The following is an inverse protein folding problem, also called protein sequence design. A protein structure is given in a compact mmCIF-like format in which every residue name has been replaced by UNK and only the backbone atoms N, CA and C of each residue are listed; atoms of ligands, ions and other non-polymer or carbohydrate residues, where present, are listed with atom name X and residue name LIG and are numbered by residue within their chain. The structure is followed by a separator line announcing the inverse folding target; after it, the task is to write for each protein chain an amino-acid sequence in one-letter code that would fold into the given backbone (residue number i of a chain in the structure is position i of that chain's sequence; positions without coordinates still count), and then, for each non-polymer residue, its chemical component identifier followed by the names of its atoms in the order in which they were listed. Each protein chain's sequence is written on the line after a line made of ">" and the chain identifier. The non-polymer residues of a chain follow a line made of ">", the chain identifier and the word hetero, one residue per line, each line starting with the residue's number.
data_IF_784994219117
#
_entry.id   IF_784994219117
#
_cell.length_a   1.000
_cell.length_b   1.000
_cell.length_c   1.000
_cell.angle_alpha   90.00
_cell.angle_beta   90.00
_cell.angle_gamma   90.00
#
_symmetry.space_group_name_H-M   'P 1'
#
loop_
_entity.id
_entity.type
_entity.pdbx_description
1 polymer ?
#
# COMPACT_ATOMS: atom_id res chain seq x y z
N UNK A 1 -3.10 -2.56 19.93
CA UNK A 1 -3.23 -4.05 19.77
C UNK A 1 -2.01 -4.17 18.76
N UNK A 2 -1.78 -5.56 18.69
CA UNK A 2 -0.74 -6.35 17.41
C UNK A 2 -1.60 -7.09 16.34
N UNK A 3 -0.35 -7.22 15.23
CA UNK A 3 -0.68 -7.62 13.54
C UNK A 3 0.00 -8.56 13.73
N UNK A 4 0.04 -9.61 12.61
CA UNK A 4 1.30 -10.18 12.15
C UNK A 4 1.85 -9.75 11.02
N UNK A 5 2.73 -9.43 11.17
CA UNK A 5 3.70 -9.61 9.92
C UNK A 5 4.11 -10.63 9.09
N UNK A 6 4.81 -10.67 8.11
CA UNK A 6 6.07 -11.62 7.28
C UNK A 6 7.38 -10.69 7.09
N UNK A 7 8.31 -12.03 6.52
CA UNK A 7 9.54 -11.15 6.28
C UNK A 7 9.78 -12.11 4.68
N UNK A 8 10.01 -11.18 3.42
CA UNK A 8 10.20 -11.56 2.24
C UNK A 8 11.22 -10.94 1.86
N UNK A 9 12.36 -11.74 1.27
CA UNK A 9 13.58 -10.30 0.83
C UNK A 9 14.21 -9.28 1.56
N UNK A 10 14.33 -9.63 2.93
CA UNK A 10 14.54 -8.33 4.01
C UNK A 10 13.46 -7.68 4.04
N UNK A 11 12.07 -7.72 3.36
CA UNK A 11 10.88 -7.03 3.17
C UNK A 11 9.77 -7.08 4.61
N UNK A 12 9.51 -5.99 5.24
CA UNK A 12 7.88 -6.15 6.13
C UNK A 12 6.96 -6.09 5.03
N UNK A 13 6.37 -7.61 5.05
CA UNK A 13 5.25 -7.63 4.39
C UNK A 13 3.89 -7.72 5.45
N UNK A 14 2.64 -6.63 4.89
CA UNK A 14 1.56 -6.82 5.78
C UNK A 14 0.10 -7.29 4.79
N UNK A 15 -0.78 -7.42 5.29
CA UNK A 15 -1.51 -7.44 4.42
C UNK A 15 -3.09 -6.45 4.98
N UNK A 16 -3.30 -5.55 4.43
CA UNK A 16 -4.47 -4.69 4.03
C UNK A 16 -5.56 -5.45 3.32
N UNK A 17 -6.91 -4.93 4.41
CA UNK A 17 -8.46 -4.92 3.37
C UNK A 17 -9.33 -3.55 2.79
N UNK A 18 -9.31 -3.74 1.37
CA UNK A 18 -9.39 -3.11 0.44
C UNK A 18 -10.48 -3.66 -0.35
N UNK A 19 -11.24 -2.52 -0.39
CA UNK A 19 -12.97 -2.08 -0.41
C UNK A 19 -12.41 -2.11 -2.16
N UNK A 20 -12.45 -2.91 -2.96
CA UNK A 20 -12.49 -3.07 -4.77
C UNK A 20 -13.86 -2.56 -5.43
N UNK A 21 -14.16 -2.35 -6.51
CA UNK A 21 -15.19 -2.10 -6.99
C UNK A 21 -16.79 -3.13 -6.65
N UNK A 22 -16.66 -4.45 -6.22
CA UNK A 22 -17.36 -5.15 -6.13
C UNK A 22 -17.19 -5.79 -4.77
N UNK A 23 -15.87 -6.15 -3.97
CA UNK A 23 -16.15 -7.03 -3.32
C UNK A 23 -14.70 -5.98 -2.03
N UNK A 24 -14.52 -6.39 -0.87
CA UNK A 24 -14.02 -6.39 -0.43
C UNK A 24 -12.53 -7.53 -0.35
N UNK A 25 -11.07 -7.02 -0.82
CA UNK A 25 -10.53 -8.26 -0.76
C UNK A 25 -9.01 -7.52 0.07
N UNK A 26 -8.31 -9.18 0.48
CA UNK A 26 -6.92 -8.51 0.99
C UNK A 26 -6.07 -8.27 0.06
N UNK A 27 -5.26 -7.56 0.00
CA UNK A 27 -4.09 -7.45 -0.61
C UNK A 27 -2.75 -6.88 -0.10
N UNK A 28 -1.66 -7.46 -0.50
CA UNK A 28 -0.12 -7.66 0.24
C UNK A 28 0.79 -6.11 -0.36
N UNK A 29 1.13 -5.97 0.70
CA UNK A 29 2.14 -4.47 0.92
C UNK A 29 3.94 -4.32 1.66
N UNK A 30 4.35 -4.24 0.93
CA UNK A 30 6.06 -3.74 1.70
C UNK A 30 5.21 -2.45 2.30
N UNK A 31 5.84 -2.59 3.69
CA UNK A 31 5.86 -1.74 4.62
C UNK A 31 7.44 -0.43 4.46
N UNK A 32 7.43 0.41 3.50
CA UNK A 32 8.07 1.46 3.37
C UNK A 32 8.29 2.86 3.78
N UNK A 33 9.24 2.67 5.06
CA UNK A 33 9.47 4.28 5.41
C UNK A 33 9.99 5.35 4.40
N UNK A 34 10.63 4.59 3.40
CA UNK A 34 11.06 5.16 2.47
C UNK A 34 10.36 6.02 1.58
N UNK A 35 9.14 5.67 1.35
CA UNK A 35 7.83 6.20 0.22
C UNK A 35 7.21 7.38 1.30
N UNK A 36 6.82 8.18 0.34
CA UNK A 36 5.84 9.24 1.25
C UNK A 36 4.36 9.15 0.92
N UNK A 37 4.14 8.37 -0.29
CA UNK A 37 2.86 7.67 0.06
C UNK A 37 2.84 6.23 -0.44
N UNK A 38 1.28 5.98 0.08
CA UNK A 38 1.09 4.41 -0.15
C UNK A 38 0.69 4.53 -1.97
N UNK A 39 1.18 3.15 -2.38
CA UNK A 39 0.76 2.88 -3.95
C UNK A 39 0.41 1.86 -4.04
N UNK A 40 -0.25 1.63 -5.04
CA UNK A 40 -0.74 0.24 -5.90
C UNK A 40 -0.28 -0.19 -7.08
N UNK A 41 0.08 -1.04 -7.60
CA UNK A 41 0.42 -1.62 -8.54
C UNK A 41 -0.61 -1.40 -9.77
N UNK A 42 -0.48 -0.85 -10.92
CA UNK A 42 -1.54 -0.07 -11.58
C UNK A 42 -2.27 -1.55 -12.13
N UNK A 43 -1.48 -2.38 -12.46
CA UNK A 43 -2.13 -4.35 -12.55
C UNK A 43 -3.28 -4.28 -11.32
N UNK A 44 -2.40 -4.57 -10.47
CA UNK A 44 -3.55 -4.88 -9.16
C UNK A 44 -4.94 -3.61 -9.24
N UNK A 45 -4.49 -2.98 -9.48
CA UNK A 45 -5.78 -1.53 -9.35
C UNK A 45 -6.81 -2.54 -10.85
N UNK A 46 -6.15 -2.67 -11.93
CA UNK A 46 -7.10 -3.35 -12.61
C UNK A 46 -7.72 -4.31 -12.66
N UNK A 47 -7.24 -5.42 -11.97
CA UNK A 47 -7.53 -6.70 -11.16
C UNK A 47 -8.93 -6.46 -10.30
N UNK A 48 -8.74 -5.47 -9.27
CA UNK A 48 -9.99 -5.01 -8.38
C UNK A 48 -11.08 -4.35 -9.47
N UNK A 49 -11.01 -4.03 -10.25
CA UNK A 49 -12.04 -3.75 -11.23
C UNK A 49 -12.16 -1.63 -11.23
N UNK A 50 -10.70 -1.51 -11.05
CA UNK A 50 -10.65 0.04 -11.05
C UNK A 50 -10.14 0.77 -12.94
N UNK A 51 -11.20 1.35 -13.16
CA UNK A 51 -10.63 2.08 -15.08
C UNK A 51 -9.44 3.28 -14.78
N UNK A 52 -8.24 2.54 -15.07
CA UNK A 52 -7.19 3.99 -14.79
C UNK A 52 -7.53 4.76 -15.12
N UNK A 53 -7.93 4.47 -16.50
CA UNK A 53 -8.17 5.90 -17.62
C UNK A 53 -9.26 6.95 -17.08
N UNK A 54 -9.87 6.98 -15.87
CA UNK A 54 -10.98 8.05 -15.30
C UNK A 54 -10.10 8.47 -14.14
N UNK A 55 -9.23 7.65 -13.92
CA UNK A 55 -8.66 8.16 -12.41
C UNK A 55 -7.65 9.89 -12.51
N UNK A 56 -8.05 10.88 -11.81
CA UNK A 56 -7.19 11.55 -12.38
C UNK A 56 -5.42 11.39 -12.19
N UNK A 57 -4.86 12.51 -13.13
CA UNK A 57 -2.96 12.56 -12.75
C UNK A 57 -3.10 13.06 -11.37
N UNK A 58 -1.74 12.19 -10.59
CA UNK A 58 -1.27 12.86 -9.51
C UNK A 58 0.75 13.21 -10.19
N UNK A 59 1.00 13.23 -8.60
CA UNK A 59 2.54 13.65 -9.04
C UNK A 59 3.28 12.72 -9.44
N UNK A 60 4.40 13.10 -10.27
CA UNK A 60 5.00 12.48 -10.72
C UNK A 60 6.31 11.55 -9.26
N UNK A 61 6.20 10.44 -9.55
CA UNK A 61 6.61 9.61 -8.49
C UNK A 61 8.37 9.09 -8.97
N UNK A 62 9.00 9.78 -8.00
CA UNK A 62 10.70 9.66 -8.43
C UNK A 62 11.38 8.20 -7.83
N UNK A 63 11.63 7.96 -8.94
CA UNK A 63 12.42 6.22 -9.25
C UNK A 63 13.69 6.16 -9.44
N UNK A 64 14.44 4.95 -9.42
CA UNK A 64 15.97 4.64 -9.74
C UNK A 64 15.80 5.17 -11.10
N UNK A 65 15.05 4.90 -11.87
CA UNK A 65 14.64 5.16 -13.21
C UNK A 65 14.23 6.67 -13.88
N UNK A 66 14.22 7.95 -12.75
CA UNK A 66 13.88 9.10 -13.23
C UNK A 66 12.37 9.44 -12.76
N UNK A 67 11.82 10.69 -12.80
CA UNK A 67 10.01 10.59 -12.62
C UNK A 67 9.09 9.69 -13.49
N UNK A 68 8.08 9.23 -12.22
CA UNK A 68 7.24 7.99 -13.52
C UNK A 68 5.83 9.20 -13.04
N UNK A 69 5.01 8.86 -13.99
CA UNK A 69 3.29 9.66 -13.82
C UNK A 69 2.61 8.59 -13.03
N UNK A 70 2.01 9.25 -12.48
CA UNK A 70 1.13 8.43 -11.19
C UNK A 70 -0.41 9.14 -11.75
N UNK A 71 -1.34 7.82 -11.23
CA UNK A 71 -2.43 8.24 -10.92
C UNK A 71 -3.13 8.61 -9.58
N UNK A 72 -4.01 9.34 -9.26
CA UNK A 72 -4.07 8.82 -8.08
C UNK A 72 -5.60 8.32 -7.73
N UNK A 73 -6.11 7.04 -6.99
CA UNK A 73 -7.10 6.43 -6.39
C UNK A 73 -7.64 6.77 -5.64
N UNK A 74 -8.42 7.20 -5.27
CA UNK A 74 -9.66 7.42 -3.52
C UNK A 74 -10.25 6.03 -3.15
N UNK A 75 -9.32 5.24 -2.54
CA UNK A 75 -10.15 4.11 -2.32
C UNK A 75 -11.07 3.93 -1.33
N UNK A 76 -12.49 3.69 -1.70
CA UNK A 76 -13.51 4.02 -0.64
C UNK A 76 -13.52 3.41 0.84
N UNK A 77 -12.57 2.24 0.53
CA UNK A 77 -11.93 1.80 1.91
C UNK A 77 -10.76 0.66 2.09
N UNK A 78 -10.19 1.50 3.34
CA UNK A 78 -8.52 0.96 3.20
C UNK A 78 -8.40 0.33 4.91
N UNK A 79 -8.39 -0.63 4.83
CA UNK A 79 -7.76 -0.53 6.62
C UNK A 79 -6.47 -1.92 6.63
N UNK A 80 -5.90 -1.36 7.76
CA UNK A 80 -4.69 -2.15 8.15
C UNK A 80 -4.48 -1.40 9.72
N UNK A 81 -4.09 -2.40 10.49
CA UNK A 81 -3.62 -1.88 11.91
C UNK A 81 -4.64 -1.28 12.66
N UNK A 82 -6.16 -2.04 12.19
CA UNK A 82 -7.06 -1.42 12.87
C UNK A 82 -7.63 0.12 13.01
N UNK A 83 -7.24 1.13 11.45
CA UNK A 83 -7.24 2.11 11.18
C UNK A 83 -8.45 1.80 9.61
N UNK A 84 -9.66 2.39 9.61
CA UNK A 84 -10.00 2.07 8.47
C UNK A 84 -10.56 3.56 7.78
N UNK A 85 -9.78 3.74 6.76
CA UNK A 85 -9.81 5.37 5.88
C UNK A 85 -10.93 5.09 4.89
N UNK A 86 -11.63 5.92 5.26
CA UNK A 86 -12.46 6.45 4.17
C UNK A 86 -12.07 7.03 2.80
N UNK A 87 -12.01 6.88 1.37
CA UNK A 87 -11.18 7.73 0.57
C UNK A 87 -9.94 8.04 0.40
N UNK A 88 -9.15 6.78 0.70
CA UNK A 88 -7.80 7.24 1.43
C UNK A 88 -7.59 7.20 -0.06
N UNK A 89 -6.33 8.59 -0.77
CA UNK A 89 -5.77 8.51 -1.48
C UNK A 89 -4.60 7.86 -1.92
N UNK A 90 -4.33 7.08 -2.73
CA UNK A 90 -3.37 6.25 -3.32
C UNK A 90 -2.55 6.56 -4.56
N UNK A 91 -1.25 6.67 -4.60
CA UNK A 91 -1.18 6.52 -6.34
C UNK A 91 -0.88 5.23 -6.77
N UNK A 92 -1.15 5.34 -7.86
CA UNK A 92 -1.10 4.39 -8.95
C UNK A 92 -0.27 4.08 -10.01
N UNK A 93 0.68 3.67 -10.16
CA UNK A 93 1.98 3.15 -11.43
C UNK A 93 2.19 1.65 -11.06
N UNK A 94 2.73 1.77 -12.36
CA UNK A 94 3.59 0.17 -12.85
C UNK A 94 4.72 0.34 -11.59
N UNK A 95 4.53 -1.06 -10.56
CA UNK A 95 5.71 -1.26 -9.78
C UNK A 95 6.74 -2.07 -10.34
N UNK A 96 8.07 -2.61 -10.41
CA UNK A 96 8.83 -3.08 -11.02
C UNK A 96 8.56 -4.34 -10.51
N UNK A 97 8.81 -5.37 -11.51
CA UNK A 97 8.95 -6.79 -11.27
C UNK A 97 9.49 -7.23 -9.94
N UNK A 98 10.68 -7.10 -10.01
CA UNK A 98 11.11 -7.03 -8.32
C UNK A 98 10.25 -7.16 -7.20
N UNK A 99 9.41 -6.25 -7.42
CA UNK A 99 7.91 -5.92 -5.85
C UNK A 99 6.83 -6.32 -6.13
N UNK A 100 6.06 -6.48 -7.28
CA UNK A 100 5.08 -7.56 -8.28
C UNK A 100 5.09 -8.88 -8.06
N UNK A 101 6.10 -9.44 -7.64
CA UNK A 101 6.43 -10.84 -8.26
C UNK A 101 6.07 -11.12 -6.27
N UNK A 102 5.97 -10.62 -5.25
CA UNK A 102 5.47 -10.97 -3.55
C UNK A 102 5.23 -9.42 -3.37
N UNK A 103 4.28 -8.39 -3.52
CA UNK A 103 3.79 -7.50 -2.80
C UNK A 103 2.86 -7.28 -4.14
N UNK A 104 1.87 -6.60 -3.76
CA UNK A 104 1.08 -5.87 -4.49
C UNK A 104 0.90 -4.30 -4.76
N UNK A 105 1.70 -3.87 -3.94
CA UNK A 105 1.98 -2.40 -3.39
C UNK A 105 3.25 -1.94 -2.00
N UNK A 106 2.78 -0.80 -1.78
CA UNK A 106 4.12 0.01 -0.60
C UNK A 106 3.08 0.73 -0.04
N UNK A 107 3.21 0.41 1.70
CA UNK A 107 2.48 1.45 2.77
C UNK A 107 3.92 2.65 2.47
N UNK A 108 3.40 3.47 2.50
CA UNK A 108 4.10 4.88 2.81
C UNK A 108 3.57 5.32 3.64
N UNK A 109 4.61 6.97 3.97
CA UNK A 109 4.24 7.25 5.21
C UNK A 109 3.16 8.24 5.77
N UNK A 110 2.46 8.80 4.54
CA UNK A 110 1.04 8.89 4.75
C UNK A 110 -0.08 7.94 5.59
N UNK A 111 0.21 6.63 5.34
CA UNK A 111 -0.69 5.68 6.47
C UNK A 111 0.37 5.69 7.52
N UNK A 112 1.49 5.70 7.48
CA UNK A 112 2.22 5.05 8.81
C UNK A 112 1.94 6.08 10.13
N UNK A 113 1.73 7.29 9.17
CA UNK A 113 2.24 8.73 10.09
C UNK A 113 0.19 8.85 10.91
N UNK A 114 -0.52 7.86 10.66
CA UNK A 114 -1.63 7.68 11.05
C UNK A 114 -1.95 7.67 13.05
N UNK A 115 -0.30 6.82 13.33
CA UNK A 115 -0.10 6.56 14.33
C UNK A 115 0.85 7.58 15.65
N UNK A 116 0.61 7.60 16.71
CA UNK A 116 1.82 7.60 17.49
C UNK A 116 3.02 6.72 17.01
N UNK A 117 2.63 5.44 17.69
CA UNK A 117 4.12 4.90 17.79
C UNK A 117 3.65 3.50 16.60
N UNK A 118 4.80 2.99 16.18
CA UNK A 118 4.72 1.14 16.18
C UNK A 118 5.88 1.00 16.22
N UNK A 119 5.37 -0.09 16.89
CA UNK A 119 6.89 -1.38 17.01
C UNK A 119 7.22 -2.74 16.67
N UNK A 120 7.81 -2.96 16.08
CA UNK A 120 8.21 -3.99 15.69
C UNK A 120 8.99 -4.88 16.36
N UNK A 121 8.29 -6.15 16.39
CA UNK A 121 8.71 -7.82 17.26
C UNK A 121 9.09 -8.76 16.29
N UNK A 122 11.01 -8.39 15.97
CA UNK A 122 10.93 -9.49 14.78
C UNK A 122 11.23 -10.83 14.78
N UNK A 123 11.01 -11.37 16.10
CA UNK A 123 11.36 -12.34 17.22
C UNK A 123 9.54 -13.22 16.33
N UNK A 124 8.85 -12.07 16.86
CA UNK A 124 7.17 -13.05 17.16
C UNK A 124 6.64 -13.13 15.66
N UNK A 125 7.26 -11.39 15.18
CA UNK A 125 6.58 -10.88 13.73
C UNK A 125 5.34 -10.25 14.05
N UNK A 126 5.24 -9.46 15.03
CA UNK A 126 4.05 -9.01 15.19
C UNK A 126 4.42 -7.24 15.35
N UNK A 127 3.47 -6.88 14.99
CA UNK A 127 3.64 -5.25 14.99
C UNK A 127 2.73 -4.88 16.40
N UNK A 128 3.31 -3.44 16.79
CA UNK A 128 2.19 -2.85 17.72
C UNK A 128 2.10 -1.57 17.59
N UNK A 129 0.67 -1.35 17.36
CA UNK A 129 0.24 0.31 17.33
C UNK A 129 -0.56 0.85 18.30
N UNK A 130 -0.04 2.38 18.41
CA UNK A 130 -0.95 3.25 19.34
C UNK A 130 -1.28 4.64 18.91
#
# INVERSE_FOLDING_TARGET
>A
MTYDFSIYRRSIIVEAQIRGVNDTIGISFILDTGASKTIIDAGVARRIGFDLKRLKDGDKLMTAKGGVNSKILKMPKFSLFGKDLVNFEISIFDLPLQITYFADGLIGMDFLLQFDNIKFDFVQKIIETS
#
